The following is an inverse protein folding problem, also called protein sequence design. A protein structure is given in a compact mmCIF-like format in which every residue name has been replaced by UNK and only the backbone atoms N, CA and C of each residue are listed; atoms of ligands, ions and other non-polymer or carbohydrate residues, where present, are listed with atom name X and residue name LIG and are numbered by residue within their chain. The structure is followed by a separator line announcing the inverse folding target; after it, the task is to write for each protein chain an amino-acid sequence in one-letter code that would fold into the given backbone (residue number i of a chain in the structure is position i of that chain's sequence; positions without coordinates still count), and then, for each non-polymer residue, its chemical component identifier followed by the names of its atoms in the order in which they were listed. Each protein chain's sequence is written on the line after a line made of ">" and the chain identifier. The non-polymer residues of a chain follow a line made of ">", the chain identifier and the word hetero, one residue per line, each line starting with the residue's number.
data_IF_733100867337
#
_entry.id   IF_733100867337
#
_cell.length_a   1.000
_cell.length_b   1.000
_cell.length_c   1.000
_cell.angle_alpha   90.00
_cell.angle_beta   90.00
_cell.angle_gamma   90.00
#
_symmetry.space_group_name_H-M   'P 1'
#
loop_
_entity.id
_entity.type
_entity.pdbx_description
1 polymer ?
#
# COMPACT_ATOMS: atom_id res chain seq x y z
N UNK A 1 -32.15 -3.38 31.66
CA UNK A 1 -31.33 -3.84 31.00
C UNK A 1 -30.62 -2.95 30.42
N UNK A 2 -29.66 -2.41 30.62
CA UNK A 2 -28.63 -1.51 29.26
C UNK A 2 -28.07 -2.71 28.67
N UNK A 3 -27.90 -2.42 27.36
CA UNK A 3 -27.72 -3.15 26.05
C UNK A 3 -26.19 -2.29 26.48
N UNK A 4 -25.84 -3.54 25.00
CA UNK A 4 -24.04 -2.93 24.82
C UNK A 4 -23.95 -1.57 24.22
N UNK A 5 -25.06 -1.65 23.22
CA UNK A 5 -25.71 0.25 22.15
C UNK A 5 -25.77 1.02 23.18
N UNK A 6 -26.64 0.98 24.78
CA UNK A 6 -26.83 2.13 25.22
C UNK A 6 -25.23 2.68 26.15
N UNK A 7 -24.55 1.16 26.38
CA UNK A 7 -23.17 1.46 27.25
C UNK A 7 -22.66 2.17 26.56
N UNK A 8 -21.75 2.12 24.73
CA UNK A 8 -21.56 2.72 23.81
C UNK A 8 -21.62 4.17 23.76
N UNK A 9 -23.36 4.52 23.81
CA UNK A 9 -23.56 5.86 23.95
C UNK A 9 -23.06 6.51 25.33
N UNK A 10 -23.17 6.10 26.16
CA UNK A 10 -22.97 6.63 28.07
C UNK A 10 -21.72 6.85 27.61
N UNK A 11 -20.58 5.96 26.98
CA UNK A 11 -18.83 5.93 27.10
C UNK A 11 -18.59 7.32 26.18
N UNK A 12 -19.29 7.35 25.33
CA UNK A 12 -19.00 8.65 23.98
C UNK A 12 -19.39 9.92 24.81
N UNK A 13 -20.64 9.85 24.93
CA UNK A 13 -21.17 10.97 26.19
C UNK A 13 -20.52 11.69 27.58
N UNK A 14 -19.79 10.46 27.82
CA UNK A 14 -19.28 10.49 29.47
C UNK A 14 -17.76 11.23 28.73
N UNK A 15 -16.93 10.63 28.20
CA UNK A 15 -15.53 10.82 27.25
C UNK A 15 -15.22 12.18 26.81
N UNK A 16 -16.66 12.67 26.61
CA UNK A 16 -17.11 14.03 26.02
C UNK A 16 -16.90 15.26 27.33
N UNK A 17 -17.72 15.11 27.82
CA UNK A 17 -18.04 16.04 29.68
C UNK A 17 -16.37 16.29 30.12
N UNK A 18 -15.32 15.20 29.58
CA UNK A 18 -14.26 15.67 30.89
C UNK A 18 -13.46 16.26 30.13
N UNK A 19 -13.18 16.62 28.55
CA UNK A 19 -12.50 17.76 28.09
C UNK A 19 -13.13 18.82 27.31
N UNK A 20 -13.92 19.87 28.04
CA UNK A 20 -14.97 20.84 27.80
C UNK A 20 -13.80 21.91 27.19
N UNK A 21 -12.46 21.73 27.23
CA UNK A 21 -11.54 23.20 27.32
C UNK A 21 -11.48 23.41 26.03
N UNK A 22 -12.02 22.21 24.72
CA UNK A 22 -11.31 21.96 23.23
C UNK A 22 -12.69 21.14 22.76
N UNK A 23 -13.60 22.48 22.97
CA UNK A 23 -14.45 21.91 22.10
C UNK A 23 -14.78 22.25 20.56
N UNK A 24 -13.97 22.76 19.98
CA UNK A 24 -13.38 23.02 18.45
C UNK A 24 -12.74 21.97 18.15
N UNK A 25 -11.67 21.26 18.36
CA UNK A 25 -10.97 20.04 18.40
C UNK A 25 -12.23 18.96 18.11
N UNK A 26 -12.88 18.89 19.17
CA UNK A 26 -14.13 17.67 19.29
C UNK A 26 -15.05 17.34 18.39
N UNK A 27 -15.08 19.00 17.70
CA UNK A 27 -16.37 19.06 16.68
C UNK A 27 -16.11 18.39 15.07
N UNK A 28 -14.34 17.93 15.40
CA UNK A 28 -14.36 17.27 13.62
C UNK A 28 -14.15 15.81 13.94
N UNK A 29 -14.34 15.38 14.78
CA UNK A 29 -14.84 13.73 15.38
C UNK A 29 -16.15 13.46 15.15
N UNK A 30 -17.34 13.89 14.84
CA UNK A 30 -18.46 13.36 15.13
C UNK A 30 -18.75 13.33 13.66
N UNK A 31 -19.22 11.61 13.06
CA UNK A 31 -19.74 11.19 12.19
C UNK A 31 -21.16 12.28 11.89
N UNK A 32 -21.87 12.53 11.38
CA UNK A 32 -23.25 12.59 11.09
C UNK A 32 -23.72 11.36 10.44
N UNK A 33 -24.53 10.36 10.60
CA UNK A 33 -24.83 9.29 9.90
C UNK A 33 -26.52 10.00 9.84
N UNK A 34 -26.42 10.69 8.33
CA UNK A 34 -27.63 11.03 8.19
C UNK A 34 -28.73 9.75 7.76
N UNK A 35 -29.63 9.89 8.36
CA UNK A 35 -30.56 8.50 7.96
C UNK A 35 -31.11 8.38 6.87
N UNK A 36 -31.14 7.62 6.13
CA UNK A 36 -32.10 7.56 4.47
C UNK A 36 -31.05 7.79 3.55
N UNK A 37 -29.31 7.98 3.81
CA UNK A 37 -28.54 8.28 2.53
C UNK A 37 -27.57 7.16 2.91
N UNK A 38 -27.67 6.57 1.76
CA UNK A 38 -26.17 5.73 1.10
C UNK A 38 -24.91 5.79 1.35
N UNK A 39 -24.43 7.47 1.63
CA UNK A 39 -23.25 7.94 2.29
C UNK A 39 -23.37 8.50 2.94
N UNK A 40 -22.06 8.41 4.09
CA UNK A 40 -21.88 8.85 5.36
C UNK A 40 -20.81 10.21 5.10
N UNK A 41 -20.93 11.58 5.87
CA UNK A 41 -19.41 12.44 5.54
C UNK A 41 -18.78 11.99 6.25
N UNK A 42 -17.26 12.02 6.22
CA UNK A 42 -16.30 12.26 7.26
C UNK A 42 -15.87 13.61 7.54
N UNK A 43 -15.90 14.10 8.47
CA UNK A 43 -15.39 15.51 8.85
C UNK A 43 -13.55 15.68 8.56
N UNK A 44 -13.66 17.08 8.11
CA UNK A 44 -11.86 17.09 8.26
C UNK A 44 -11.45 17.32 9.40
N UNK A 45 -10.19 16.11 8.80
CA UNK A 45 -9.07 15.92 10.16
C UNK A 45 -7.83 16.49 9.57
N UNK A 46 -7.00 16.80 10.77
CA UNK A 46 -5.37 16.71 10.32
C UNK A 46 -5.09 15.51 10.55
N UNK A 47 -3.96 15.06 9.28
CA UNK A 47 -3.35 13.73 9.18
C UNK A 47 -1.67 14.13 9.33
N UNK A 48 -1.04 13.46 10.19
CA UNK A 48 0.04 13.76 10.51
C UNK A 48 1.30 12.95 9.38
N UNK A 49 2.18 13.68 8.83
CA UNK A 49 3.03 14.00 7.74
C UNK A 49 4.23 13.15 8.38
N UNK A 50 4.18 12.14 7.86
CA UNK A 50 5.58 10.71 8.59
C UNK A 50 6.87 11.09 7.72
N UNK A 51 6.75 12.05 6.28
CA UNK A 51 7.92 11.37 5.41
C UNK A 51 7.62 12.21 4.60
N UNK A 52 8.58 12.69 3.88
CA UNK A 52 9.11 13.42 2.15
C UNK A 52 10.43 13.09 1.70
N UNK A 53 9.67 12.76 0.68
CA UNK A 53 10.30 12.08 -0.19
C UNK A 53 10.26 12.88 -1.29
N UNK A 54 11.22 11.89 -2.54
CA UNK A 54 11.06 12.57 -4.04
C UNK A 54 10.10 12.02 -4.47
N UNK A 55 10.60 10.22 -4.25
CA UNK A 55 9.71 9.24 -5.59
C UNK A 55 8.82 8.24 -4.58
N UNK A 56 7.81 8.01 -4.17
CA UNK A 56 6.68 7.32 -3.73
C UNK A 56 6.96 5.81 -5.06
N UNK A 57 6.79 4.85 -4.52
CA UNK A 57 6.58 3.51 -5.01
C UNK A 57 5.46 2.62 -4.20
N UNK A 58 4.50 2.62 -5.04
CA UNK A 58 3.48 1.74 -4.20
C UNK A 58 2.84 0.39 -4.75
N UNK A 59 3.55 -0.49 -3.61
CA UNK A 59 3.10 -1.67 -4.39
C UNK A 59 4.31 -2.70 -3.34
N UNK A 60 4.43 -4.28 -3.24
CA UNK A 60 5.06 -4.66 -2.41
C UNK A 60 5.42 -6.09 -3.47
N UNK A 61 5.52 -6.05 -4.48
CA UNK A 61 5.83 -7.13 -5.73
C UNK A 61 7.37 -7.09 -6.34
N UNK A 62 8.20 -8.13 -7.09
CA UNK A 62 9.35 -7.53 -7.45
C UNK A 62 9.46 -6.77 -8.51
N UNK A 63 8.21 -6.18 -8.93
CA UNK A 63 8.23 -5.13 -9.67
C UNK A 63 8.13 -4.13 -9.12
N UNK A 64 7.94 -3.88 -7.86
CA UNK A 64 8.10 -2.40 -7.15
C UNK A 64 9.06 -2.43 -6.68
N UNK A 65 9.99 -3.22 -6.31
CA UNK A 65 11.07 -3.27 -6.07
C UNK A 65 12.25 -3.29 -7.37
N UNK A 66 12.39 -3.71 -8.47
CA UNK A 66 12.77 -3.32 -9.53
C UNK A 66 12.29 -1.74 -9.58
N UNK A 67 11.64 -1.28 -10.00
CA UNK A 67 11.25 0.31 -9.95
C UNK A 67 11.83 1.15 -8.65
N UNK A 68 11.58 0.58 -7.76
CA UNK A 68 12.29 1.32 -6.55
C UNK A 68 13.77 1.93 -6.62
N UNK A 69 14.07 0.71 -6.74
CA UNK A 69 16.12 0.66 -7.03
C UNK A 69 16.33 1.19 -8.10
N UNK A 70 15.94 1.03 -9.54
CA UNK A 70 16.00 1.68 -10.39
C UNK A 70 15.76 3.58 -10.20
N UNK A 71 14.86 3.88 -9.22
CA UNK A 71 14.68 5.01 -8.79
C UNK A 71 15.77 5.68 -8.14
N UNK A 72 16.01 4.84 -6.90
CA UNK A 72 16.98 5.04 -6.31
C UNK A 72 18.71 5.35 -6.75
N UNK A 73 19.02 4.53 -7.81
CA UNK A 73 20.06 4.32 -8.25
C UNK A 73 20.36 5.79 -9.55
N UNK A 74 19.05 6.26 -9.51
CA UNK A 74 19.51 7.90 -10.35
C UNK A 74 19.59 8.96 -9.03
N UNK A 75 19.75 8.60 -7.77
CA UNK A 75 20.10 9.58 -6.63
C UNK A 75 18.99 10.02 -6.31
N UNK A 76 18.04 9.69 -6.57
CA UNK A 76 16.57 10.17 -6.19
C UNK A 76 16.31 9.60 -4.46
N UNK A 77 15.63 10.12 -3.48
CA UNK A 77 15.30 9.75 -2.05
C UNK A 77 13.92 8.93 -2.34
N UNK A 78 13.38 7.58 -2.34
CA UNK A 78 12.34 6.79 -2.48
C UNK A 78 12.14 6.14 -1.50
N UNK A 79 10.88 6.32 -1.40
CA UNK A 79 9.69 5.65 -0.24
C UNK A 79 9.01 4.31 -1.08
N UNK A 80 9.18 3.52 -0.25
CA UNK A 80 8.15 2.38 -1.02
C UNK A 80 7.36 1.79 -0.18
N UNK A 81 5.95 1.63 -0.66
CA UNK A 81 4.47 1.21 0.61
C UNK A 81 4.11 0.15 0.01
N UNK A 82 4.48 -1.14 0.90
CA UNK A 82 3.65 -2.20 0.60
C UNK A 82 2.43 -2.60 1.25
N UNK A 83 1.60 -3.13 0.92
CA UNK A 83 0.42 -3.51 1.70
C UNK A 83 0.36 -4.77 2.30
N UNK A 84 1.25 -6.05 2.05
CA UNK A 84 1.43 -7.27 2.74
C UNK A 84 2.39 -6.95 3.74
N UNK A 85 2.73 -7.91 4.75
CA UNK A 85 3.50 -7.86 5.67
C UNK A 85 4.81 -8.46 5.21
N UNK A 86 5.16 -8.66 3.97
CA UNK A 86 6.28 -8.65 3.17
C UNK A 86 6.19 -8.57 1.48
N UNK A 87 8.02 -8.71 1.27
CA UNK A 87 7.79 -8.12 -0.17
C UNK A 87 7.54 -9.37 -1.39
N UNK A 88 7.12 -9.78 -2.71
CA UNK A 88 7.10 -10.80 -3.51
C UNK A 88 6.13 -11.28 -3.53
N UNK A 89 5.04 -10.82 -3.25
CA UNK A 89 3.60 -10.94 -3.03
C UNK A 89 3.36 -11.75 -4.43
N UNK A 90 3.75 -11.12 -6.17
CA UNK A 90 3.84 -11.86 -6.95
C UNK A 90 4.21 -13.17 -7.39
N UNK A 91 5.49 -13.10 -6.37
CA UNK A 91 5.82 -14.87 -6.03
C UNK A 91 5.61 -15.73 -5.32
N UNK A 92 5.52 -14.83 -3.94
CA UNK A 92 5.66 -15.84 -2.74
C UNK A 92 4.20 -16.23 -2.35
N UNK A 93 3.46 -14.94 -2.45
CA UNK A 93 1.85 -15.44 -2.64
C UNK A 93 1.49 -16.09 -3.47
N UNK A 94 1.81 -16.16 -4.93
CA UNK A 94 1.13 -17.03 -5.56
C UNK A 94 1.61 -18.12 -5.82
N UNK A 95 3.09 -18.16 -5.11
CA UNK A 95 3.61 -19.83 -5.31
C UNK A 95 4.60 -20.13 -6.40
N UNK A 96 4.60 -18.53 -7.09
CA UNK A 96 5.24 -19.11 -8.12
C UNK A 96 7.22 -19.01 -8.13
N UNK A 97 7.59 -19.79 -7.98
CA UNK A 97 9.14 -19.90 -7.58
C UNK A 97 9.85 -20.90 -8.74
N UNK A 98 8.92 -21.03 -10.01
CA UNK A 98 10.00 -21.43 -10.92
C UNK A 98 9.66 -20.62 -11.87
N UNK A 99 10.57 -20.15 -12.88
CA UNK A 99 10.98 -19.76 -14.02
C UNK A 99 10.50 -20.47 -15.33
N UNK A 100 10.36 -19.68 -16.43
CA UNK A 100 10.45 -20.57 -17.64
C UNK A 100 11.51 -20.75 -17.79
N UNK A 101 12.51 -22.22 -18.26
CA UNK A 101 13.79 -22.32 -18.16
C UNK A 101 14.23 -21.66 -19.57
N UNK A 102 13.62 -21.75 -20.71
CA UNK A 102 13.86 -21.39 -22.01
C UNK A 102 14.09 -19.80 -22.22
N UNK A 103 13.21 -18.70 -21.12
CA UNK A 103 13.88 -17.28 -20.92
C UNK A 103 14.42 -17.13 -20.10
N UNK A 104 15.64 -16.04 -20.57
CA UNK A 104 16.88 -15.86 -20.29
C UNK A 104 16.36 -14.68 -19.37
N UNK A 105 17.26 -14.77 -17.94
CA UNK A 105 16.80 -13.97 -17.23
C UNK A 105 17.66 -12.51 -16.89
N UNK A 106 16.76 -11.46 -17.51
CA UNK A 106 16.97 -10.78 -18.15
C UNK A 106 17.57 -9.47 -16.67
N UNK A 107 17.24 -9.20 -15.33
CA UNK A 107 17.56 -8.01 -14.92
C UNK A 107 18.98 -8.99 -14.07
N UNK A 108 19.10 -7.73 -13.06
CA UNK A 108 20.14 -8.36 -11.71
C UNK A 108 19.41 -9.21 -10.72
N UNK A 109 18.11 -8.21 -10.56
CA UNK A 109 17.50 -8.77 -9.77
C UNK A 109 16.61 -10.31 -9.78
N UNK A 110 16.36 -10.72 -11.19
CA UNK A 110 15.59 -11.69 -11.32
C UNK A 110 16.65 -13.01 -10.91
N UNK A 111 18.07 -12.46 -11.96
CA UNK A 111 19.17 -13.55 -11.36
C UNK A 111 19.59 -13.46 -10.03
N UNK A 112 19.23 -12.53 -9.09
CA UNK A 112 19.04 -13.05 -7.36
C UNK A 112 18.17 -13.62 -6.73
N UNK A 113 16.93 -13.37 -7.68
CA UNK A 113 15.84 -14.08 -6.92
C UNK A 113 15.82 -15.65 -7.33
N UNK A 114 16.47 -16.24 -8.58
CA UNK A 114 16.56 -17.31 -9.56
C UNK A 114 18.02 -17.43 -9.44
N UNK A 115 19.10 -17.88 -8.36
CA UNK A 115 20.43 -17.95 -8.92
C UNK A 115 20.90 -19.53 -9.24
N UNK A 116 20.41 -20.16 -9.68
CA UNK A 116 20.65 -21.37 -10.46
C UNK A 116 19.71 -22.62 -10.28
N UNK A 117 19.84 -23.82 -10.01
CA UNK A 117 18.76 -25.27 -10.36
C UNK A 117 18.05 -25.29 -9.61
N UNK A 118 18.29 -24.46 -7.93
CA UNK A 118 17.11 -24.65 -6.91
C UNK A 118 16.34 -23.99 -7.13
N UNK A 119 14.84 -24.42 -7.00
CA UNK A 119 13.71 -23.24 -6.80
C UNK A 119 13.82 -22.62 -6.04
N UNK A 120 14.12 -21.12 -6.05
CA UNK A 120 13.76 -20.42 -4.72
C UNK A 120 13.12 -20.25 -3.59
N UNK A 121 13.01 -20.45 -1.98
CA UNK A 121 12.14 -20.50 -1.52
C UNK A 121 11.18 -18.92 -0.74
N UNK A 122 10.30 -19.61 -0.11
CA UNK A 122 9.53 -18.14 0.26
C UNK A 122 10.66 -17.10 0.87
N UNK A 123 11.28 -17.43 2.01
CA UNK A 123 12.24 -16.63 2.78
C UNK A 123 13.17 -16.10 1.99
N UNK A 124 13.88 -16.90 1.09
CA UNK A 124 15.28 -16.43 0.31
C UNK A 124 14.65 -15.05 -0.78
N UNK A 125 13.70 -15.07 -1.50
CA UNK A 125 12.81 -14.20 -2.54
C UNK A 125 12.59 -12.96 -1.53
N UNK A 126 11.92 -13.10 -0.20
CA UNK A 126 11.67 -12.10 0.38
C UNK A 126 13.13 -11.36 1.37
N UNK A 127 14.11 -12.32 1.70
CA UNK A 127 15.66 -11.65 1.97
C UNK A 127 15.91 -10.92 0.39
N UNK A 128 15.94 -11.67 -0.53
CA UNK A 128 16.68 -10.51 -1.38
C UNK A 128 15.94 -9.17 -1.84
N UNK A 129 14.86 -9.62 -1.83
CA UNK A 129 13.97 -8.25 -2.21
C UNK A 129 14.04 -7.29 -1.18
N UNK A 130 14.35 -7.70 0.31
CA UNK A 130 14.60 -6.86 1.28
C UNK A 130 15.93 -5.75 1.25
N UNK A 131 16.48 -6.69 0.80
CA UNK A 131 18.58 -6.39 1.10
C UNK A 131 18.62 -5.42 -0.14
N UNK A 132 17.66 -5.92 -1.69
CA UNK A 132 17.77 -4.77 -2.17
C UNK A 132 17.65 -3.36 -1.91
N UNK A 133 16.63 -3.21 -1.16
CA UNK A 133 16.04 -1.86 -0.60
C UNK A 133 17.41 -1.32 -0.08
N UNK A 134 17.61 -2.04 1.28
CA UNK A 134 18.57 -1.59 1.75
C UNK A 134 19.61 -1.17 1.01
N UNK A 135 20.18 -1.81 0.36
CA UNK A 135 21.08 -1.65 -0.26
C UNK A 135 21.68 -1.04 -1.40
N UNK A 136 20.28 -0.39 -1.59
CA UNK A 136 19.88 1.04 -2.11
C UNK A 136 19.50 2.03 -1.83
N UNK A 137 18.91 2.51 -0.01
CA UNK A 137 18.79 3.33 0.62
C UNK A 137 17.58 3.41 0.58
N UNK A 138 16.57 2.44 -0.06
CA UNK A 138 15.12 2.84 -0.04
C UNK A 138 14.32 2.90 1.43
N UNK A 139 13.81 3.53 1.42
CA UNK A 139 12.90 3.65 2.84
C UNK A 139 12.01 2.61 2.21
N UNK A 140 11.42 1.92 3.45
CA UNK A 140 10.07 1.29 3.27
C UNK A 140 8.94 0.89 4.49
N UNK A 141 7.46 0.61 3.98
CA UNK A 141 6.81 0.41 5.30
C UNK A 141 6.34 -1.02 4.48
N UNK A 142 5.73 -1.82 5.81
CA UNK A 142 4.88 -3.07 5.18
C UNK A 142 3.40 -2.58 6.30
N UNK A 143 2.74 -3.70 5.49
CA UNK A 143 0.86 -3.44 6.12
C UNK A 143 0.44 -2.27 5.98
N UNK A 144 0.51 -1.41 4.90
CA UNK A 144 0.40 -0.05 4.79
C UNK A 144 -0.12 -0.14 3.57
N UNK A 145 -1.55 0.85 3.14
CA UNK A 145 -2.55 0.90 2.70
C UNK A 145 -2.98 2.11 2.14
N UNK A 146 -2.48 2.35 0.87
CA UNK A 146 -2.81 3.76 -0.36
C UNK A 146 -4.47 3.77 0.19
N UNK A 147 -4.66 5.11 0.85
CA UNK A 147 -6.06 5.26 0.61
C UNK A 147 -6.98 6.76 -0.04
N UNK A 148 -5.65 7.63 -0.18
CA UNK A 148 -6.07 8.80 -0.87
C UNK A 148 -4.73 9.39 -1.48
N UNK A 149 -4.84 10.06 -2.55
CA UNK A 149 -3.92 10.74 -2.94
C UNK A 149 -3.96 11.97 -2.53
N UNK A 150 -2.75 12.75 -2.30
CA UNK A 150 -2.95 14.00 -2.17
C UNK A 150 -2.35 14.75 -2.98
N UNK A 151 -2.79 15.79 -3.73
CA UNK A 151 -3.16 17.19 -4.90
C UNK A 151 -2.50 18.27 -4.44
N UNK A 152 -1.71 18.61 -5.49
CA UNK A 152 -1.26 20.24 -5.23
C UNK A 152 -2.65 21.08 -6.15
N UNK A 153 -2.15 22.47 -5.71
CA UNK A 153 -3.34 23.02 -6.25
C UNK A 153 -3.73 23.08 -8.07
N UNK A 154 -3.06 22.76 -8.29
CA UNK A 154 -2.87 22.55 -10.24
C UNK A 154 -3.36 20.95 -10.25
N UNK A 155 -3.63 20.30 -9.18
CA UNK A 155 -4.19 18.72 -9.74
C UNK A 155 -3.16 17.97 -9.66
N UNK A 156 -2.05 17.90 -9.49
CA UNK A 156 -1.09 16.84 -9.51
C UNK A 156 -0.49 16.44 -8.66
N UNK A 157 -0.26 14.87 -8.53
CA UNK A 157 -0.02 14.18 -7.19
C UNK A 157 1.12 14.59 -6.51
N UNK A 158 0.74 15.29 -5.07
CA UNK A 158 1.97 15.49 -4.39
C UNK A 158 1.80 14.89 -2.73
N UNK A 159 1.32 13.63 -2.77
CA UNK A 159 1.66 12.93 -1.73
C UNK A 159 0.21 11.83 -1.51
N UNK A 160 1.00 11.04 -0.54
CA UNK A 160 -0.64 9.64 -0.79
C UNK A 160 -0.83 10.21 0.92
N UNK A 161 -1.93 9.23 1.40
CA UNK A 161 -2.66 9.16 2.90
C UNK A 161 -2.59 7.44 2.59
N UNK A 162 -1.81 6.74 3.95
CA UNK A 162 -1.49 5.50 3.90
C UNK A 162 -2.50 5.29 5.46
N UNK A 163 -3.11 4.33 5.67
CA UNK A 163 -3.66 3.65 6.32
C UNK A 163 -2.98 2.42 7.19
N UNK A 164 -2.66 2.44 8.52
CA UNK A 164 -1.71 1.02 9.00
C UNK A 164 -2.56 0.88 10.39
N UNK A 165 -1.83 0.29 11.27
CA UNK A 165 -2.24 0.28 12.94
C UNK A 165 -1.64 1.44 13.30
N UNK A 166 -0.71 2.24 12.81
CA UNK A 166 -0.43 4.17 13.50
C UNK A 166 -1.71 4.73 13.05
N UNK A 167 -2.95 4.22 12.51
CA UNK A 167 -3.68 5.38 11.89
C UNK A 167 -3.53 5.64 10.27
N UNK A 168 -3.84 7.00 10.18
CA UNK A 168 -3.60 7.48 8.85
C UNK A 168 -2.48 8.43 8.85
N UNK A 169 -1.91 8.18 8.19
CA UNK A 169 -0.84 9.16 7.99
C UNK A 169 -0.36 10.00 6.39
N UNK A 170 0.50 10.86 6.10
CA UNK A 170 0.79 11.50 5.06
C UNK A 170 2.06 11.35 4.70
N UNK A 171 2.64 10.77 3.03
CA UNK A 171 3.88 10.56 2.82
C UNK A 171 3.87 12.11 1.92
N UNK A 172 4.69 12.50 1.99
CA UNK A 172 4.60 13.97 0.39
C UNK A 172 5.85 13.14 -0.38
N UNK A 173 5.62 13.56 -1.57
CA UNK A 173 6.55 12.99 -2.53
C UNK A 173 6.19 14.67 -4.41
N UNK A 174 7.19 14.06 -4.91
CA UNK A 174 6.99 14.60 -6.08
C UNK A 174 6.61 14.17 -7.19
N UNK A 175 6.45 12.55 -7.33
CA UNK A 175 6.02 12.29 -8.20
C UNK A 175 5.83 10.36 -7.48
N UNK A 176 4.88 9.63 -8.05
CA UNK A 176 4.42 8.34 -7.50
C UNK A 176 4.57 7.29 -8.74
N UNK A 177 5.02 6.15 -8.14
CA UNK A 177 4.98 4.80 -9.24
C UNK A 177 4.24 3.90 -8.52
N UNK A 178 3.09 3.82 -9.58
CA UNK A 178 1.81 2.44 -8.93
C UNK A 178 2.36 1.21 -10.09
N UNK A 179 2.60 0.78 -8.98
CA UNK A 179 3.03 -1.20 -9.27
C UNK A 179 2.13 -2.13 -8.66
N UNK A 180 0.32 -1.25 -8.32
CA UNK A 180 -0.54 -2.25 -7.74
C UNK A 180 -0.84 -2.87 -8.94
N UNK A 181 -1.70 -4.08 -8.50
CA UNK A 181 -2.30 -5.23 -9.30
C UNK A 181 -3.40 -4.17 -10.00
N UNK A 182 -4.67 -3.12 -9.43
CA UNK A 182 -5.38 -2.88 -9.77
C UNK A 182 -4.77 -1.32 -9.93
N UNK A 183 -3.70 -0.87 -10.31
CA UNK A 183 -4.04 0.30 -10.43
C UNK A 183 -4.30 1.59 -9.40
N UNK A 184 -4.07 0.90 -7.95
CA UNK A 184 -4.58 1.79 -6.94
C UNK A 184 -4.58 3.03 -6.93
N UNK A 185 -3.33 3.72 -7.27
CA UNK A 185 -2.87 5.20 -7.27
C UNK A 185 -3.79 5.80 -8.70
N UNK A 186 -4.04 5.29 -9.46
CA UNK A 186 -4.39 5.87 -11.05
C UNK A 186 -5.79 6.00 -10.65
N UNK A 187 -6.46 4.88 -9.89
CA UNK A 187 -7.69 4.79 -10.06
C UNK A 187 -8.37 5.52 -8.67
N UNK A 188 -7.41 6.05 -7.98
CA UNK A 188 -7.70 7.36 -6.63
C UNK A 188 -7.16 8.66 -7.01
N UNK A 189 -6.95 8.68 -8.58
CA UNK A 189 -6.88 10.07 -9.56
C UNK A 189 -7.59 10.02 -10.27
N UNK A 190 -8.77 9.50 -10.22
CA UNK A 190 -10.20 9.23 -10.82
C UNK A 190 -9.79 8.72 -12.58
N UNK A 191 -8.81 8.28 -12.65
CA UNK A 191 -8.29 7.86 -14.37
C UNK A 191 -9.39 6.88 -14.90
N UNK A 192 -9.55 7.17 -16.10
CA UNK A 192 -10.31 6.14 -17.21
C UNK A 192 -9.82 4.80 -17.22
N UNK A 193 -10.87 3.90 -17.01
CA UNK A 193 -10.48 2.53 -17.06
C UNK A 193 -11.36 2.08 -18.69
N UNK A 194 -10.59 1.05 -19.29
CA UNK A 194 -10.70 0.49 -20.18
C UNK A 194 -11.52 -0.94 -19.70
N UNK A 195 -12.97 -0.78 -20.30
CA UNK A 195 -13.88 -2.09 -19.83
C UNK A 195 -12.95 -3.42 -19.95
N UNK A 196 -12.57 -4.51 -19.23
CA UNK A 196 -12.54 -5.49 -19.22
C UNK A 196 -13.72 -6.23 -20.18
N UNK A 197 -12.46 -6.94 -21.49
CA UNK A 197 -13.39 -7.69 -22.27
C UNK A 197 -13.23 -8.94 -21.99
N UNK A 198 -14.37 -10.48 -21.70
CA UNK A 198 -14.46 -11.27 -21.54
C UNK A 198 -13.40 -11.99 -22.29
N UNK A 199 -12.85 -12.82 -22.18
CA UNK A 199 -11.52 -13.59 -22.96
C UNK A 199 -11.53 -15.02 -22.18
N UNK A 200 -11.13 -15.92 -23.16
CA UNK A 200 -10.38 -17.14 -22.05
C UNK A 200 -9.27 -16.81 -21.35
N UNK A 201 -9.70 -17.32 -19.50
CA UNK A 201 -8.26 -16.98 -19.25
C UNK A 201 -7.88 -18.23 -18.81
N UNK A 202 -6.09 -18.46 -18.90
CA UNK A 202 -5.58 -19.48 -18.47
C UNK A 202 -5.03 -19.00 -17.22
N UNK A 203 -5.26 -19.93 -16.01
CA UNK A 203 -4.08 -19.97 -15.28
C UNK A 203 -4.02 -21.17 -14.45
N UNK A 204 -2.30 -20.94 -13.94
CA UNK A 204 -1.93 -22.07 -12.89
C UNK A 204 -2.10 -22.03 -11.79
N UNK A 205 -1.98 -23.42 -11.30
CA UNK A 205 -2.05 -23.17 -9.55
C UNK A 205 -0.84 -24.30 -8.86
N UNK A 206 -0.55 -23.79 -7.99
CA UNK A 206 -0.11 -24.83 -7.00
C UNK A 206 -0.26 -25.86 -6.53
N UNK A 207 -0.44 -26.96 -6.34
CA UNK A 207 -0.59 -28.02 -5.54
C UNK A 207 0.35 -27.95 -3.99
N UNK A 208 0.76 -28.01 -3.26
CA UNK A 208 1.50 -28.28 -1.95
C UNK A 208 1.09 -29.65 -1.37
N UNK A 209 1.70 -30.45 -1.46
CA UNK A 209 1.79 -31.92 -0.58
C UNK A 209 2.21 -32.89 -1.33
N UNK A 210 2.73 -34.40 -0.25
CA UNK A 210 2.60 -35.21 -1.37
C UNK A 210 1.38 -36.04 -2.11
N UNK A 211 1.89 -36.25 -3.41
CA UNK A 211 0.66 -36.89 -4.50
C UNK A 211 1.09 -38.17 -3.90
#
# INVERSE_FOLDING_TARGET
>A
MITRRDFLKITVAGGALASLNNLEEAKATIYQVVPDTEFCYEGQRKIPIIAKTSIIVVGGSSRAIAAAVAAAKTGCDVFLIGYMPYLGDDICGSFLFEHNKDEKLQTDLSRKIFPGKEYPTPLSVKTVLENELIDNNVRFLYSSYVTNVLTDPAGLPGGVVIANRSGRQAILCKAIIDTTHHATVANLLGAEQTPFKPETLEFQYTVVGNA
#
